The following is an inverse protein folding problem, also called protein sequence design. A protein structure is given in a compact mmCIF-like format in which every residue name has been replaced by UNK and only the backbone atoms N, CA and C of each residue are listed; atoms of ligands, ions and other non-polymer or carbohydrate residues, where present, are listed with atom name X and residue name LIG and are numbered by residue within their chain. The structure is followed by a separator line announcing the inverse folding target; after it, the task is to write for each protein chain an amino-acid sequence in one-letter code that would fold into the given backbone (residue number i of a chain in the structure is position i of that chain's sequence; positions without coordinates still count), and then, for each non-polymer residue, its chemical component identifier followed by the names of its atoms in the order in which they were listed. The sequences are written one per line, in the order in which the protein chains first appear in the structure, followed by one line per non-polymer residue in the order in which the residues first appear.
data_IF_059638648547
#
_entry.id   IF_059638648547
#
_cell.length_a   1.000
_cell.length_b   1.000
_cell.length_c   1.000
_cell.angle_alpha   90.00
_cell.angle_beta   90.00
_cell.angle_gamma   90.00
#
_symmetry.space_group_name_H-M   'P 1'
#
loop_
_entity.id
_entity.type
_entity.pdbx_description
1 polymer ?
#
# COMPACT_ATOMS: atom_id res chain seq x y z
N UNK A 1 24.12 -34.33 69.15
CA UNK A 1 25.37 -35.08 68.61
C UNK A 1 25.40 -34.88 67.44
N UNK A 2 26.61 -34.67 66.46
CA UNK A 2 26.52 -35.05 65.27
C UNK A 2 25.83 -33.77 64.21
N UNK A 3 26.79 -33.26 63.56
CA UNK A 3 26.81 -32.55 62.25
C UNK A 3 27.39 -33.63 61.43
N UNK A 4 26.49 -33.36 59.77
CA UNK A 4 27.98 -33.43 58.89
C UNK A 4 27.53 -32.42 57.75
N UNK A 5 27.63 -31.77 57.29
CA UNK A 5 29.24 -30.96 56.27
C UNK A 5 28.57 -30.88 55.10
N UNK A 6 29.08 -29.93 54.74
CA UNK A 6 28.26 -28.79 53.15
C UNK A 6 29.33 -30.21 52.16
N UNK A 7 28.50 -30.06 51.01
CA UNK A 7 28.86 -30.73 49.98
C UNK A 7 28.55 -29.46 49.08
N UNK A 8 29.81 -29.04 48.51
CA UNK A 8 30.11 -27.98 47.76
C UNK A 8 29.20 -28.37 45.86
N UNK A 9 28.48 -28.24 45.35
CA UNK A 9 28.34 -28.38 44.15
C UNK A 9 28.94 -27.13 43.09
N UNK A 10 29.72 -27.63 42.26
CA UNK A 10 30.73 -27.28 41.37
C UNK A 10 30.40 -27.35 39.82
N UNK A 11 29.59 -26.23 39.37
CA UNK A 11 28.37 -25.76 38.35
C UNK A 11 27.90 -24.57 38.44
N UNK A 12 28.69 -23.64 38.82
CA UNK A 12 28.60 -22.12 38.54
C UNK A 12 29.30 -21.25 37.81
N UNK A 13 30.01 -21.65 37.14
CA UNK A 13 30.75 -20.45 36.32
C UNK A 13 31.35 -21.07 34.73
N UNK A 14 30.08 -20.67 34.14
CA UNK A 14 29.84 -20.92 32.89
C UNK A 14 29.11 -19.44 32.31
N UNK A 15 28.39 -18.32 32.98
CA UNK A 15 27.78 -17.11 32.29
C UNK A 15 29.20 -16.83 32.20
N UNK A 16 29.77 -16.82 30.41
CA UNK A 16 30.71 -16.34 29.82
C UNK A 16 29.55 -14.66 29.54
N UNK A 17 30.32 -13.42 29.55
CA UNK A 17 29.64 -12.30 29.64
C UNK A 17 29.39 -12.38 27.38
N UNK A 18 28.42 -12.19 27.62
CA UNK A 18 28.01 -11.38 25.96
C UNK A 18 28.66 -10.58 26.09
N UNK A 19 29.26 -10.12 24.97
CA UNK A 19 29.64 -8.79 24.24
C UNK A 19 29.10 -7.90 24.13
N UNK A 20 29.02 -6.37 24.55
CA UNK A 20 28.25 -5.56 24.47
C UNK A 20 27.68 -5.76 23.25
N UNK A 21 26.45 -5.95 22.45
CA UNK A 21 26.15 -5.60 21.19
C UNK A 21 26.45 -4.03 20.77
N UNK A 22 27.28 -3.76 20.03
CA UNK A 22 27.35 -1.95 19.58
C UNK A 22 26.01 -1.75 19.32
N UNK A 23 25.99 -0.27 19.26
CA UNK A 23 24.80 0.58 19.05
C UNK A 23 24.46 0.45 17.74
N UNK A 24 23.20 -0.19 18.15
CA UNK A 24 22.39 0.03 16.54
C UNK A 24 22.30 1.20 15.99
N UNK A 25 22.66 1.25 14.63
CA UNK A 25 22.34 2.41 13.73
C UNK A 25 21.33 3.08 14.35
N UNK A 26 20.76 4.84 14.24
CA UNK A 26 19.77 4.61 14.55
C UNK A 26 18.77 4.42 13.49
N UNK A 27 17.66 3.77 13.96
CA UNK A 27 16.44 3.18 13.46
C UNK A 27 15.38 4.48 12.70
N UNK A 28 15.57 4.47 12.30
CA UNK A 28 13.77 5.38 11.96
C UNK A 28 12.70 5.11 13.20
N UNK A 29 12.60 6.42 13.83
CA UNK A 29 11.86 6.55 14.97
C UNK A 29 10.49 5.75 14.11
N UNK A 30 10.09 4.19 15.05
CA UNK A 30 8.79 4.09 14.75
C UNK A 30 8.23 2.88 13.79
N UNK A 31 9.72 2.21 13.73
CA UNK A 31 9.75 1.00 12.81
C UNK A 31 10.57 0.11 14.37
N UNK A 32 9.70 -1.05 14.94
CA UNK A 32 10.55 -1.89 15.28
C UNK A 32 11.77 -2.67 15.23
N UNK A 33 12.82 -2.64 15.99
CA UNK A 33 14.17 -2.98 15.50
C UNK A 33 14.23 -4.06 14.58
N UNK A 34 15.04 -4.12 13.82
CA UNK A 34 15.69 -5.17 12.51
C UNK A 34 15.63 -6.56 13.90
N UNK A 35 15.08 -7.95 12.90
CA UNK A 35 14.83 -9.04 14.23
C UNK A 35 16.11 -9.35 13.31
N UNK A 36 17.66 -9.70 14.58
CA UNK A 36 19.03 -9.69 13.98
C UNK A 36 18.76 -10.43 13.19
N UNK A 37 20.15 -10.17 12.05
CA UNK A 37 20.77 -11.02 11.17
C UNK A 37 20.99 -12.60 11.89
N UNK A 38 20.71 -13.33 11.58
CA UNK A 38 20.88 -14.90 11.77
C UNK A 38 22.83 -14.59 11.55
N UNK A 39 23.78 -14.98 12.82
CA UNK A 39 24.53 -15.03 12.94
C UNK A 39 25.85 -15.33 12.05
N UNK A 40 25.86 -15.28 10.80
CA UNK A 40 26.82 -16.04 9.83
C UNK A 40 26.89 -15.09 8.89
N UNK A 41 27.35 -13.81 9.20
CA UNK A 41 27.67 -12.13 8.09
C UNK A 41 28.81 -13.05 7.03
N UNK A 42 27.89 -13.48 6.26
CA UNK A 42 28.80 -13.65 4.70
C UNK A 42 29.14 -12.62 3.93
N UNK A 43 30.31 -11.66 3.81
CA UNK A 43 30.73 -10.88 3.52
C UNK A 43 30.40 -10.89 1.90
N UNK A 44 30.60 -12.06 1.31
CA UNK A 44 30.19 -12.41 -0.29
C UNK A 44 28.38 -12.20 -0.67
N UNK A 45 27.91 -12.53 0.66
CA UNK A 45 26.56 -12.14 0.12
C UNK A 45 25.94 -10.62 0.31
N UNK A 46 26.46 -10.19 1.25
CA UNK A 46 26.80 -8.53 1.07
C UNK A 46 26.88 -7.98 0.60
N UNK A 47 28.38 -8.00 -0.53
CA UNK A 47 28.51 -7.72 -1.26
C UNK A 47 27.68 -8.46 -2.71
N UNK A 48 27.03 -8.71 -3.04
CA UNK A 48 26.33 -9.18 -3.62
C UNK A 48 24.64 -8.38 -3.50
N UNK A 49 24.41 -8.14 -2.35
CA UNK A 49 23.12 -7.84 -2.04
C UNK A 49 23.40 -6.05 -2.11
N UNK A 50 24.68 -5.44 -1.79
CA UNK A 50 24.74 -4.17 -2.37
C UNK A 50 25.39 -3.95 -3.61
N UNK A 51 25.48 -5.16 -4.57
CA UNK A 51 25.46 -4.90 -6.09
C UNK A 51 24.39 -5.26 -6.76
N UNK A 52 23.77 -5.11 -6.26
CA UNK A 52 21.92 -5.18 -6.93
C UNK A 52 21.92 -3.90 -7.88
N UNK A 53 21.50 -4.59 -9.09
CA UNK A 53 21.24 -3.44 -10.40
C UNK A 53 20.09 -2.51 -9.85
N UNK A 54 19.70 -1.56 -10.16
CA UNK A 54 19.01 -0.72 -10.16
C UNK A 54 18.61 0.78 -8.91
N UNK A 55 17.55 1.17 -9.32
CA UNK A 55 17.23 2.24 -7.55
C UNK A 55 16.77 1.93 -6.68
N UNK A 56 16.28 0.52 -6.56
CA UNK A 56 15.72 0.10 -5.40
C UNK A 56 16.08 -1.92 -5.43
N UNK A 57 16.78 -2.14 -4.30
CA UNK A 57 16.97 -3.72 -3.70
C UNK A 57 15.84 -4.51 -3.77
N UNK A 58 15.06 -5.23 -4.71
CA UNK A 58 14.20 -5.72 -4.99
C UNK A 58 14.47 -6.86 -4.02
N UNK A 59 15.48 -7.86 -4.35
CA UNK A 59 15.40 -8.58 -2.52
C UNK A 59 15.49 -9.14 -1.55
N UNK A 60 16.24 -7.97 -1.07
CA UNK A 60 16.18 -7.03 0.09
C UNK A 60 14.72 -6.91 0.38
N UNK A 61 13.94 -5.78 -0.87
CA UNK A 61 12.00 -5.51 -0.17
C UNK A 61 11.38 -6.98 0.32
N UNK A 62 11.89 -8.28 -0.67
CA UNK A 62 10.88 -9.23 -0.53
C UNK A 62 10.88 -9.46 0.52
N UNK A 63 12.42 -9.92 0.94
CA UNK A 63 12.86 -10.48 2.35
C UNK A 63 12.26 -10.05 3.56
N UNK A 64 12.20 -8.58 3.57
CA UNK A 64 11.88 -7.95 4.68
C UNK A 64 10.17 -7.85 4.53
N UNK A 65 9.54 -7.46 3.31
CA UNK A 65 8.34 -7.95 3.60
C UNK A 65 7.90 -9.67 4.12
N UNK A 66 8.59 -10.76 3.80
CA UNK A 66 8.35 -12.08 4.48
C UNK A 66 8.86 -11.79 6.01
N UNK A 67 9.84 -10.93 6.40
CA UNK A 67 10.10 -10.94 8.05
C UNK A 67 9.08 -10.31 8.64
N UNK A 68 8.35 -8.89 8.01
CA UNK A 68 7.18 -7.80 8.75
C UNK A 68 5.97 -9.26 8.63
N UNK A 69 5.44 -9.77 7.75
CA UNK A 69 4.61 -10.98 7.49
C UNK A 69 4.59 -11.83 8.76
N UNK A 70 5.81 -12.33 8.98
CA UNK A 70 6.03 -13.50 10.12
C UNK A 70 6.02 -12.90 11.31
N UNK A 71 6.35 -11.66 11.43
CA UNK A 71 6.01 -11.07 13.46
C UNK A 71 5.33 -11.71 13.22
N UNK A 72 5.08 -12.12 14.55
CA UNK A 72 3.70 -12.59 15.73
C UNK A 72 3.22 -11.57 16.06
N UNK A 73 1.38 -11.95 15.51
CA UNK A 73 0.47 -10.76 15.84
C UNK A 73 0.81 -10.17 17.32
N UNK A 74 -0.01 -9.25 18.27
CA UNK A 74 0.05 -8.88 19.03
C UNK A 74 -0.34 -10.38 20.87
N UNK A 75 -1.23 -11.47 20.09
CA UNK A 75 -1.60 -12.38 20.73
C UNK A 75 -0.26 -13.62 20.67
N UNK A 76 0.66 -13.65 19.98
CA UNK A 76 2.08 -14.15 19.48
C UNK A 76 1.69 -15.22 18.92
N UNK A 77 0.83 -15.76 17.97
CA UNK A 77 0.02 -17.26 17.67
C UNK A 77 1.02 -17.00 16.01
N UNK A 78 1.80 -17.92 15.82
CA UNK A 78 1.79 -18.84 15.10
C UNK A 78 0.74 -18.31 13.71
N UNK A 79 1.15 -18.59 12.59
CA UNK A 79 0.09 -18.08 11.23
C UNK A 79 -0.63 -19.58 11.39
N UNK A 80 -1.85 -19.53 11.17
CA UNK A 80 -2.96 -20.42 10.82
C UNK A 80 -2.53 -21.08 9.48
N UNK A 81 -2.80 -22.39 9.60
CA UNK A 81 -2.66 -22.94 8.06
C UNK A 81 -3.89 -22.45 7.28
N UNK A 82 -3.86 -22.32 5.91
CA UNK A 82 -5.35 -21.93 5.18
C UNK A 82 -5.86 -23.43 5.00
N UNK A 83 -7.41 -23.17 5.37
CA UNK A 83 -8.26 -24.24 5.42
C UNK A 83 -8.17 -25.01 3.87
N UNK A 84 -8.11 -26.18 3.60
CA UNK A 84 -8.19 -26.91 2.13
C UNK A 84 -8.65 -26.91 1.47
N UNK A 85 -10.11 -26.59 1.68
CA UNK A 85 -11.32 -26.15 1.10
C UNK A 85 -11.47 -24.99 0.55
N UNK A 86 -10.89 -24.09 1.27
CA UNK A 86 -11.00 -22.11 1.08
C UNK A 86 -10.68 -22.23 -0.98
N UNK A 87 -9.65 -22.56 -1.39
CA UNK A 87 -9.79 -22.56 -2.87
C UNK A 87 -10.43 -23.10 -3.74
N UNK A 88 -11.45 -24.08 -2.97
CA UNK A 88 -12.80 -24.29 -3.81
C UNK A 88 -13.39 -23.54 -3.15
N UNK A 89 -14.27 -22.76 -2.43
CA UNK A 89 -14.96 -22.35 -1.81
C UNK A 89 -15.34 -20.97 -2.44
N UNK A 90 -13.40 -20.72 -2.47
CA UNK A 90 -13.88 -18.60 -3.28
C UNK A 90 -13.85 -19.00 -4.74
N UNK A 91 -13.33 -20.24 -5.14
CA UNK A 91 -13.85 -20.10 -6.66
C UNK A 91 -15.52 -20.39 -7.15
N UNK A 92 -15.76 -20.94 -6.11
CA UNK A 92 -17.54 -20.77 -6.56
C UNK A 92 -18.01 -19.60 -6.32
N UNK A 93 -17.24 -19.53 -5.38
CA UNK A 93 -18.14 -17.39 -4.74
C UNK A 93 -17.61 -16.60 -5.86
N UNK A 94 -16.69 -16.79 -6.31
CA UNK A 94 -16.29 -15.70 -7.55
C UNK A 94 -16.76 -15.96 -8.72
N UNK A 95 -17.21 -16.88 -9.42
CA UNK A 95 -17.87 -18.06 -10.07
C UNK A 95 -19.45 -16.73 -10.41
N UNK A 96 -20.43 -17.05 -8.69
CA UNK A 96 -21.66 -16.63 -8.34
C UNK A 96 -21.35 -15.32 -8.98
N UNK A 97 -20.54 -14.42 -7.95
CA UNK A 97 -20.45 -13.20 -8.00
C UNK A 97 -20.05 -12.56 -9.56
N UNK A 98 -19.55 -13.04 -10.00
CA UNK A 98 -19.45 -12.98 -11.59
C UNK A 98 -20.91 -12.59 -12.22
N UNK A 99 -21.54 -13.98 -12.28
CA UNK A 99 -22.71 -14.11 -12.36
C UNK A 99 -23.84 -12.73 -12.02
N UNK A 100 -23.51 -12.56 -10.95
CA UNK A 100 -25.07 -11.24 -10.47
C UNK A 100 -24.10 -9.84 -10.81
N UNK A 101 -22.65 -9.73 -11.20
CA UNK A 101 -22.22 -8.44 -11.29
C UNK A 101 -22.29 -8.10 -13.06
N UNK A 102 -22.46 -9.13 -13.69
CA UNK A 102 -22.82 -9.02 -15.10
C UNK A 102 -24.48 -8.76 -15.15
N UNK A 103 -25.08 -9.21 -14.08
CA UNK A 103 -26.77 -9.01 -14.22
C UNK A 103 -27.17 -7.07 -14.21
N UNK A 104 -25.96 -6.73 -13.15
CA UNK A 104 -25.89 -4.98 -12.62
C UNK A 104 -25.18 -4.36 -13.38
N UNK A 105 -24.46 -4.61 -14.08
CA UNK A 105 -23.58 -3.97 -15.13
C UNK A 105 -23.55 -4.47 -16.36
N UNK A 106 -23.47 -3.01 -17.66
CA UNK A 106 -23.23 -3.86 -18.95
C UNK A 106 -21.64 -3.87 -18.98
N UNK A 107 -20.63 -3.83 -17.83
CA UNK A 107 -19.37 -4.05 -18.46
C UNK A 107 -19.06 -5.46 -18.31
N UNK A 108 -18.37 -5.87 -19.75
CA UNK A 108 -18.45 -7.24 -19.94
C UNK A 108 -17.23 -8.31 -19.04
N UNK A 109 -18.12 -8.85 -18.05
CA UNK A 109 -17.86 -9.53 -16.99
C UNK A 109 -17.50 -11.54 -17.84
N UNK A 110 -16.83 -11.15 -18.72
CA UNK A 110 -15.68 -11.90 -19.32
C UNK A 110 -14.74 -12.59 -18.78
N UNK A 111 -14.73 -12.61 -17.42
CA UNK A 111 -13.59 -12.13 -16.40
C UNK A 111 -12.98 -13.69 -16.43
N UNK A 112 -11.68 -14.10 -17.40
CA UNK A 112 -11.59 -15.39 -17.14
C UNK A 112 -10.11 -14.83 -15.88
N UNK A 113 -10.18 -14.26 -14.55
CA UNK A 113 -9.10 -13.82 -14.00
C UNK A 113 -8.79 -15.57 -13.11
N UNK A 114 -7.75 -15.91 -13.11
CA UNK A 114 -7.51 -16.92 -11.81
C UNK A 114 -8.09 -16.64 -10.52
N UNK A 115 -8.63 -17.46 -9.79
CA UNK A 115 -9.04 -17.68 -8.66
C UNK A 115 -7.77 -18.08 -7.59
N UNK A 116 -7.15 -17.38 -6.47
CA UNK A 116 -6.34 -17.75 -5.99
C UNK A 116 -6.17 -17.45 -4.52
N UNK A 117 -5.95 -18.69 -3.63
CA UNK A 117 -6.40 -18.23 -2.02
C UNK A 117 -5.12 -17.85 -1.80
N UNK A 118 -4.31 -17.22 -1.35
CA UNK A 118 -2.87 -16.74 -1.20
C UNK A 118 -2.70 -16.59 0.49
N UNK A 119 -1.23 -16.25 0.96
CA UNK A 119 -1.28 -16.15 2.00
C UNK A 119 -0.55 -14.47 2.22
N UNK A 120 -0.31 -13.99 3.22
CA UNK A 120 -0.01 -12.37 3.29
C UNK A 120 1.61 -12.57 2.55
N UNK A 121 2.26 -12.92 2.52
CA UNK A 121 3.64 -13.08 2.08
C UNK A 121 3.26 -12.91 0.65
N UNK A 122 2.94 -13.52 -0.14
CA UNK A 122 2.82 -13.64 -1.87
C UNK A 122 1.84 -12.40 -1.48
N UNK A 123 0.77 -12.07 -1.07
CA UNK A 123 0.15 -11.06 -1.03
C UNK A 123 1.23 -9.76 -1.40
N UNK A 124 2.04 -9.50 -0.54
CA UNK A 124 2.96 -8.84 -0.81
C UNK A 124 4.47 -8.27 -1.91
N UNK A 125 4.08 -9.87 -2.44
CA UNK A 125 5.16 -10.27 -3.19
C UNK A 125 4.62 -9.63 -4.58
N UNK A 126 3.18 -9.89 -4.50
CA UNK A 126 2.17 -9.51 -5.97
C UNK A 126 2.27 -8.08 -5.99
N UNK A 127 2.25 -7.19 -4.78
CA UNK A 127 1.88 -5.54 -4.60
C UNK A 127 3.79 -4.72 -4.86
N UNK A 128 4.61 -5.41 -4.65
CA UNK A 128 6.07 -5.09 -4.50
C UNK A 128 6.26 -5.13 -6.17
N UNK A 129 5.76 -6.25 -6.95
CA UNK A 129 6.26 -6.01 -8.26
C UNK A 129 5.13 -5.01 -9.10
N UNK A 130 4.06 -5.01 -8.75
CA UNK A 130 3.02 -3.81 -9.37
C UNK A 130 3.25 -2.44 -8.88
N UNK A 131 3.85 -2.22 -7.62
CA UNK A 131 4.50 -1.01 -7.07
C UNK A 131 6.11 -0.65 -7.91
N UNK A 132 6.69 -1.93 -8.28
CA UNK A 132 7.99 -1.59 -9.27
C UNK A 132 8.38 -0.21 -9.59
N UNK A 133 7.51 -0.42 -11.07
CA UNK A 133 7.30 1.20 -11.85
C UNK A 133 7.68 2.14 -10.73
N UNK A 134 6.61 2.61 -10.13
CA UNK A 134 6.14 3.59 -8.90
C UNK A 134 7.44 3.84 -7.84
N UNK A 135 7.92 3.07 -7.49
CA UNK A 135 8.89 2.89 -6.57
C UNK A 135 10.08 3.50 -6.94
N UNK A 136 10.22 3.02 -8.17
CA UNK A 136 11.42 2.94 -9.29
C UNK A 136 11.52 4.29 -9.98
N UNK A 137 10.70 4.90 -10.13
CA UNK A 137 10.48 6.65 -10.39
C UNK A 137 11.01 7.35 -9.00
N UNK A 138 9.85 6.99 -7.89
CA UNK A 138 10.22 7.77 -6.69
C UNK A 138 11.75 7.30 -6.21
N UNK A 139 12.98 6.36 -6.17
CA UNK A 139 13.71 6.57 -6.36
C UNK A 139 14.81 7.51 -6.89
N UNK A 140 14.39 7.14 -8.59
CA UNK A 140 15.43 8.28 -9.16
C UNK A 140 14.80 9.64 -9.43
N UNK A 141 13.99 10.38 -8.57
CA UNK A 141 13.69 11.56 -8.56
C UNK A 141 14.47 11.93 -6.89
N UNK A 142 14.61 10.98 -5.88
CA UNK A 142 15.13 11.35 -4.41
C UNK A 142 16.63 11.51 -5.22
N UNK A 143 17.25 10.47 -6.02
CA UNK A 143 18.46 10.41 -5.98
C UNK A 143 18.92 11.42 -6.91
N UNK A 144 18.17 11.89 -8.36
CA UNK A 144 18.37 13.28 -8.56
C UNK A 144 18.49 14.31 -8.09
N UNK A 145 17.54 14.53 -7.21
CA UNK A 145 17.89 15.59 -6.13
C UNK A 145 19.19 15.48 -5.52
N UNK A 146 19.21 14.61 -4.73
CA UNK A 146 20.00 14.54 -3.92
C UNK A 146 21.52 15.17 -4.73
N UNK A 147 21.50 14.61 -5.80
CA UNK A 147 22.59 15.01 -6.85
C UNK A 147 23.16 15.87 -6.99
N UNK A 148 22.24 17.12 -7.64
CA UNK A 148 21.81 18.28 -8.14
C UNK A 148 22.29 19.40 -6.82
N UNK A 149 21.97 18.67 -5.75
CA UNK A 149 22.06 19.81 -4.55
C UNK A 149 23.66 20.15 -3.62
N UNK A 150 24.26 18.36 -4.37
CA UNK A 150 25.70 17.99 -3.89
C UNK A 150 26.63 18.91 -5.19
N UNK A 151 26.12 19.05 -6.11
CA UNK A 151 26.65 19.85 -7.69
C UNK A 151 26.57 21.50 -7.22
N UNK A 152 25.64 21.73 -6.71
CA UNK A 152 25.40 23.44 -6.32
C UNK A 152 26.51 23.73 -5.23
N UNK A 153 27.12 24.59 -5.92
CA UNK A 153 28.98 24.96 -5.36
C UNK A 153 28.70 26.40 -4.11
N UNK A 154 27.08 26.63 -4.38
CA UNK A 154 26.92 27.81 -3.10
C UNK A 154 28.28 27.48 -1.87
N UNK A 155 28.54 26.60 -1.18
CA UNK A 155 29.34 25.81 -0.60
C UNK A 155 31.20 26.34 -0.88
N UNK A 156 32.19 27.15 0.00
CA UNK A 156 33.33 27.56 -0.44
C UNK A 156 33.98 26.53 -1.07
N UNK A 157 34.02 26.43 -2.22
CA UNK A 157 34.96 25.23 -3.12
C UNK A 157 36.24 24.85 -2.77
N UNK A 158 36.28 25.04 -1.38
CA UNK A 158 37.81 23.92 -0.72
C UNK A 158 37.90 22.68 0.29
N UNK A 159 36.47 22.18 -0.15
CA UNK A 159 36.55 20.95 1.20
C UNK A 159 36.77 19.81 -0.29
N UNK A 160 37.34 18.48 0.58
CA UNK A 160 38.12 18.06 -0.16
C UNK A 160 36.21 16.89 -0.32
N UNK A 161 35.46 15.82 -1.37
CA UNK A 161 34.09 15.21 -1.06
C UNK A 161 34.15 14.38 -0.05
N UNK A 162 32.97 14.62 0.43
CA UNK A 162 32.75 14.10 1.45
C UNK A 162 32.59 12.55 1.30
N UNK A 163 33.09 11.63 2.28
CA UNK A 163 32.79 10.11 1.87
C UNK A 163 31.74 9.92 2.10
N UNK A 164 31.22 10.16 3.38
CA UNK A 164 29.77 9.96 3.43
C UNK A 164 29.19 10.11 2.32
N UNK A 165 29.23 11.27 1.44
CA UNK A 165 28.21 11.61 0.56
C UNK A 165 28.56 10.70 -0.23
N UNK A 166 29.64 10.20 -1.01
CA UNK A 166 30.14 9.13 -2.08
C UNK A 166 29.43 7.88 -1.80
N UNK A 167 29.05 7.68 -0.33
CA UNK A 167 28.58 6.42 -0.10
C UNK A 167 27.13 6.19 -0.17
N UNK A 168 26.45 7.57 0.10
CA UNK A 168 25.26 7.68 -0.16
C UNK A 168 24.65 6.96 -1.03
N UNK A 169 24.87 7.02 -2.73
CA UNK A 169 24.34 6.64 -3.64
C UNK A 169 24.32 5.04 -3.87
N UNK A 170 25.62 4.57 -3.10
CA UNK A 170 25.88 3.00 -3.29
C UNK A 170 24.50 1.85 -2.00
N UNK A 171 24.29 3.13 -1.03
CA UNK A 171 23.37 2.45 0.09
C UNK A 171 22.19 2.59 -0.30
N UNK A 172 21.83 3.83 -1.05
CA UNK A 172 20.31 4.23 -1.42
C UNK A 172 19.13 3.01 -2.00
N UNK A 173 20.06 1.75 -2.72
CA UNK A 173 19.05 0.97 -3.12
C UNK A 173 18.77 -0.09 -2.18
N UNK A 174 19.49 -0.29 -1.18
CA UNK A 174 19.39 -0.87 -0.43
C UNK A 174 18.17 -0.57 1.10
N UNK A 175 18.10 0.61 1.47
CA UNK A 175 17.72 1.62 2.37
C UNK A 175 16.18 1.50 1.29
N UNK A 176 16.41 1.86 0.63
CA UNK A 176 14.72 1.76 -0.63
C UNK A 176 13.84 0.46 -0.43
N UNK A 177 15.06 -0.45 -0.47
CA UNK A 177 14.39 -1.52 -1.02
C UNK A 177 13.94 -1.94 0.50
N UNK A 178 14.96 -1.85 1.78
CA UNK A 178 14.23 -2.45 3.25
C UNK A 178 12.95 -1.15 3.60
N UNK A 179 12.70 -0.12 2.69
CA UNK A 179 11.67 0.75 3.44
C UNK A 179 10.44 0.47 2.76
N UNK A 180 10.78 0.16 1.18
CA UNK A 180 9.48 -0.92 0.26
C UNK A 180 9.25 -2.49 0.92
N UNK A 181 9.90 -3.07 1.31
CA UNK A 181 9.57 -4.18 2.18
C UNK A 181 9.01 -4.16 2.91
N UNK A 182 9.25 -3.44 4.38
CA UNK A 182 8.21 -3.18 5.27
C UNK A 182 7.00 -2.44 4.94
N UNK A 183 7.24 -1.38 4.13
CA UNK A 183 6.07 -1.02 4.09
C UNK A 183 4.61 -1.98 3.31
N UNK A 184 5.25 -2.07 2.38
CA UNK A 184 4.09 -3.73 1.84
C UNK A 184 3.74 -4.87 2.88
N UNK A 185 4.59 -5.13 3.63
CA UNK A 185 4.59 -6.23 4.34
C UNK A 185 4.06 -5.55 5.21
N UNK A 186 3.83 -4.48 5.93
CA UNK A 186 2.77 -4.04 6.94
C UNK A 186 1.24 -4.26 6.48
N UNK A 187 0.88 -3.49 5.16
CA UNK A 187 -0.19 -3.87 4.47
C UNK A 187 -0.62 -5.11 4.21
N UNK A 188 0.26 -5.87 3.73
CA UNK A 188 0.04 -7.25 3.76
C UNK A 188 -0.60 -7.90 5.11
N UNK A 189 -0.16 -7.54 5.86
CA UNK A 189 -0.81 -8.22 7.28
C UNK A 189 -2.65 -7.83 7.87
N UNK A 190 -2.84 -6.66 6.89
CA UNK A 190 -4.17 -6.60 7.05
C UNK A 190 -5.33 -7.07 5.85
N UNK A 191 -4.71 -6.77 4.59
CA UNK A 191 -5.33 -7.29 3.59
C UNK A 191 -6.01 -8.64 3.77
N UNK A 192 -7.14 -8.50 2.73
CA UNK A 192 -8.47 -9.62 2.95
C UNK A 192 -8.24 -9.70 1.30
N UNK A 193 -7.94 -8.84 0.57
CA UNK A 193 -8.13 -9.39 -1.18
C UNK A 193 -6.95 -9.06 -1.66
N UNK A 194 -6.86 -8.65 -3.15
CA UNK A 194 -5.77 -8.20 -4.03
C UNK A 194 -6.06 -6.44 -3.94
N UNK A 195 -7.59 -6.67 -3.93
CA UNK A 195 -7.75 -4.82 -4.24
C UNK A 195 -8.68 -4.49 -3.50
N UNK A 196 -7.93 -4.94 -2.02
CA UNK A 196 -8.49 -4.13 -0.61
C UNK A 196 -8.08 -2.34 -0.63
N UNK A 197 -7.09 -1.83 -1.34
CA UNK A 197 -6.58 -0.85 -1.58
C UNK A 197 -6.24 -0.18 -2.97
N UNK A 198 -6.97 1.37 -3.45
CA UNK A 198 -7.06 1.72 -4.59
C UNK A 198 -5.26 1.46 -5.57
N UNK A 199 -4.71 0.87 -5.06
CA UNK A 199 -3.19 0.52 -5.65
C UNK A 199 -2.87 0.24 -6.99
N UNK A 200 -1.80 0.42 -7.50
CA UNK A 200 -1.80 0.35 -9.06
C UNK A 200 -1.35 -1.43 -9.37
N UNK A 201 -2.01 -1.73 -9.79
CA UNK A 201 -1.75 -3.36 -10.23
C UNK A 201 -0.51 -3.84 -11.22
N UNK A 202 -0.29 -4.94 -11.44
CA UNK A 202 -0.32 -5.49 -12.66
C UNK A 202 -1.26 -5.60 -14.06
N UNK A 203 -0.76 -5.59 -15.28
CA UNK A 203 -1.56 -5.45 -16.44
C UNK A 203 -2.94 -6.66 -16.37
N UNK A 204 -2.27 -7.67 -15.59
CA UNK A 204 -3.09 -8.95 -15.58
C UNK A 204 -4.05 -9.48 -14.29
N UNK A 205 -5.38 -8.91 -14.67
CA UNK A 205 -6.25 -9.18 -13.64
C UNK A 205 -6.36 -10.64 -13.12
N UNK A 206 -6.10 -11.11 -11.53
CA UNK A 206 -6.46 -12.21 -10.98
C UNK A 206 -6.78 -12.10 -9.33
N UNK A 207 -8.06 -12.76 -9.09
CA UNK A 207 -9.07 -12.46 -8.01
C UNK A 207 -7.97 -13.65 -6.64
N UNK A 208 -7.85 -12.51 -5.99
CA UNK A 208 -6.94 -13.53 -4.75
C UNK A 208 -7.49 -12.73 -3.23
N UNK A 209 -7.64 -13.92 -2.26
CA UNK A 209 -8.05 -13.85 -1.09
C UNK A 209 -6.87 -14.54 0.18
N UNK A 210 -6.98 -13.51 1.02
CA UNK A 210 -6.23 -13.96 1.82
C UNK A 210 -7.15 -14.83 3.04
N UNK A 211 -7.34 -15.75 3.16
CA UNK A 211 -8.64 -16.43 3.50
C UNK A 211 -8.36 -16.69 5.48
N UNK A 212 -7.04 -16.91 6.03
CA UNK A 212 -6.88 -16.84 7.40
C UNK A 212 -7.05 -15.41 8.05
N UNK A 213 -7.26 -13.94 6.83
CA UNK A 213 -6.99 -12.64 7.07
C UNK A 213 -8.74 -12.69 6.87
N UNK A 214 -9.42 -13.12 6.21
CA UNK A 214 -11.00 -13.05 6.48
C UNK A 214 -11.39 -14.04 7.17
N UNK A 215 -10.71 -15.07 7.42
CA UNK A 215 -11.28 -15.57 8.63
C UNK A 215 -11.40 -15.08 10.36
N UNK A 216 -9.96 -13.82 10.48
CA UNK A 216 -9.54 -13.40 11.49
C UNK A 216 -10.70 -11.93 11.59
N UNK A 217 -10.72 -11.54 10.37
CA UNK A 217 -12.29 -10.25 9.69
C UNK A 217 -12.96 -10.77 10.45
N UNK A 218 -13.61 -11.67 9.74
CA UNK A 218 -15.15 -12.29 10.23
C UNK A 218 -15.00 -12.49 11.79
N UNK A 219 -14.24 -13.24 12.23
CA UNK A 219 -14.31 -13.15 13.79
C UNK A 219 -14.26 -12.02 14.46
N UNK A 220 -13.71 -11.14 14.31
CA UNK A 220 -13.31 -9.52 15.31
C UNK A 220 -14.81 -9.01 14.66
N UNK A 221 -15.25 -9.14 13.63
CA UNK A 221 -16.87 -7.85 13.28
C UNK A 221 -17.92 -9.28 13.66
N UNK A 222 -17.53 -10.31 13.90
CA UNK A 222 -18.89 -11.15 14.38
C UNK A 222 -19.63 -11.29 12.71
N UNK A 223 -19.16 -11.56 11.88
CA UNK A 223 -19.92 -11.29 10.54
C UNK A 223 -20.47 -13.06 10.10
N UNK A 224 -21.50 -12.82 9.52
CA UNK A 224 -21.86 -13.94 9.05
C UNK A 224 -20.64 -14.56 7.88
N UNK A 225 -20.39 -15.96 7.99
CA UNK A 225 -19.05 -16.46 7.00
C UNK A 225 -19.36 -16.38 5.22
N UNK A 226 -20.44 -16.90 5.20
CA UNK A 226 -21.31 -17.08 3.89
C UNK A 226 -21.07 -15.62 3.05
N UNK A 227 -22.14 -14.74 4.30
CA UNK A 227 -22.43 -13.46 4.00
C UNK A 227 -20.86 -12.35 3.16
N UNK A 228 -20.35 -12.48 3.84
CA UNK A 228 -18.96 -11.71 3.97
C UNK A 228 -18.15 -11.96 3.21
N UNK A 229 -17.73 -13.90 3.21
CA UNK A 229 -16.87 -14.11 1.43
C UNK A 229 -17.77 -14.04 -0.14
N UNK A 230 -18.32 -13.75 0.58
CA UNK A 230 -19.45 -13.92 -0.76
C UNK A 230 -19.46 -12.09 -1.40
N UNK A 231 -19.76 -10.87 -0.36
CA UNK A 231 -19.57 -9.91 -0.57
C UNK A 231 -17.66 -9.50 -1.35
N UNK A 232 -16.68 -10.20 -0.14
CA UNK A 232 -15.44 -9.96 -0.97
C UNK A 232 -15.69 -10.67 -2.01
N UNK A 233 -15.72 -11.39 -2.73
CA UNK A 233 -15.95 -12.30 -4.06
C UNK A 233 -16.61 -11.51 -4.94
N UNK A 234 -17.99 -10.74 -4.68
CA UNK A 234 -18.31 -9.28 -5.79
C UNK A 234 -17.19 -8.16 -5.85
N UNK A 235 -16.57 -7.95 -4.50
CA UNK A 235 -16.02 -6.64 -4.53
C UNK A 235 -14.77 -7.27 -5.51
N UNK A 236 -13.68 -7.93 -5.26
CA UNK A 236 -12.55 -8.77 -6.30
C UNK A 236 -12.85 -8.99 -7.36
N UNK A 237 -14.10 -9.18 -7.99
CA UNK A 237 -14.54 -9.37 -9.07
C UNK A 237 -15.09 -8.28 -9.97
N UNK A 238 -15.53 -7.30 -9.24
CA UNK A 238 -15.83 -5.93 -10.11
C UNK A 238 -14.67 -4.89 -9.99
N UNK A 239 -13.62 -4.99 -8.97
CA UNK A 239 -12.34 -4.27 -9.51
C UNK A 239 -11.07 -5.04 -10.55
N UNK A 240 -11.98 -6.19 -10.91
CA UNK A 240 -10.87 -7.24 -11.67
C UNK A 240 -11.25 -6.76 -12.89
N UNK A 241 -12.87 -6.48 -12.78
CA UNK A 241 -13.81 -5.99 -14.03
C UNK A 241 -13.47 -4.97 -14.74
N UNK A 242 -13.44 -3.92 -13.63
CA UNK A 242 -12.95 -2.62 -13.78
C UNK A 242 -11.60 -2.17 -14.65
N UNK A 243 -10.43 -3.16 -13.66
CA UNK A 243 -9.43 -3.27 -14.41
C UNK A 243 -9.21 -4.14 -15.51
N UNK A 244 -9.50 -4.96 -16.21
CA UNK A 244 -9.69 -5.22 -17.33
C UNK A 244 -9.81 -4.22 -18.58
N UNK A 245 -10.62 -3.18 -18.29
CA UNK A 245 -10.61 -2.31 -18.99
C UNK A 245 -9.78 -1.34 -19.21
N UNK A 246 -8.86 -1.52 -21.13
CA UNK A 246 -7.57 -1.01 -21.18
C UNK A 246 -6.75 -0.31 -20.39
N UNK A 247 -7.24 1.00 -20.41
CA UNK A 247 -7.45 2.34 -19.95
C UNK A 247 -7.13 2.56 -18.39
N UNK A 248 -8.24 1.87 -17.61
CA UNK A 248 -8.61 2.12 -15.99
C UNK A 248 -7.00 1.56 -15.43
N UNK A 249 -6.28 0.64 -15.66
CA UNK A 249 -5.22 0.18 -14.73
C UNK A 249 -3.92 1.19 -14.98
N UNK A 250 -3.90 1.51 -16.47
CA UNK A 250 -3.24 2.62 -17.05
C UNK A 250 -3.14 3.74 -16.57
N UNK A 251 -4.23 4.03 -16.34
CA UNK A 251 -4.15 5.64 -15.80
C UNK A 251 -3.97 5.49 -14.23
N UNK A 252 -4.28 4.16 -13.67
CA UNK A 252 -4.01 4.53 -11.89
C UNK A 252 -2.66 4.78 -12.04
N UNK A 253 -1.54 3.77 -13.01
CA UNK A 253 -0.60 3.69 -12.35
C UNK A 253 0.08 5.02 -13.29
N UNK A 254 -0.23 5.54 -14.45
CA UNK A 254 0.10 6.33 -14.60
C UNK A 254 0.60 8.06 -13.82
N UNK A 255 -1.11 8.32 -13.11
CA UNK A 255 -1.35 9.38 -12.23
C UNK A 255 -0.15 9.18 -10.76
N UNK A 256 -0.03 7.75 -10.39
CA UNK A 256 0.87 7.47 -9.33
C UNK A 256 2.29 7.69 -10.00
N UNK A 257 2.91 7.40 -10.78
CA UNK A 257 4.00 7.68 -11.22
C UNK A 257 4.20 9.07 -11.37
N UNK A 258 3.35 9.47 -12.53
CA UNK A 258 3.24 11.39 -12.55
C UNK A 258 3.17 12.02 -10.96
N UNK A 259 3.01 11.45 -9.67
CA UNK A 259 3.12 11.99 -8.46
C UNK A 259 4.09 11.68 -7.67
N UNK A 260 5.00 10.58 -7.66
CA UNK A 260 6.15 9.93 -7.42
C UNK A 260 7.02 10.92 -8.05
N UNK A 261 7.22 11.55 -9.07
CA UNK A 261 8.04 11.98 -10.14
C UNK A 261 8.14 13.29 -9.67
N UNK A 262 7.08 14.21 -9.01
CA UNK A 262 6.69 15.51 -8.76
C UNK A 262 6.98 15.74 -7.55
N UNK A 263 7.92 14.81 -6.78
CA UNK A 263 7.91 15.40 -5.54
C UNK A 263 9.68 16.01 -5.83
N UNK A 264 9.55 17.28 -4.89
CA UNK A 264 11.38 17.62 -4.82
C UNK A 264 11.43 17.96 -3.21
N UNK A 265 12.87 17.63 -2.93
CA UNK A 265 13.37 17.22 -1.54
C UNK A 265 13.56 18.99 -1.33
N UNK A 266 13.26 19.88 -0.13
CA UNK A 266 13.88 21.15 0.05
C UNK A 266 14.78 20.33 1.40
N UNK A 267 16.12 20.32 0.69
CA UNK A 267 17.08 20.17 2.05
C UNK A 267 17.09 20.93 3.01
N UNK A 268 16.83 22.14 2.52
CA UNK A 268 16.51 23.80 3.78
C UNK A 268 15.38 23.39 4.63
N UNK A 269 14.30 22.99 4.41
CA UNK A 269 13.11 22.71 5.36
C UNK A 269 13.37 21.44 5.54
N UNK A 270 14.24 20.24 5.47
CA UNK A 270 14.53 18.91 5.97
C UNK A 270 16.00 19.58 7.28
N UNK A 271 16.77 20.22 6.52
CA UNK A 271 18.11 20.78 8.27
C UNK A 271 17.39 21.98 8.91
N UNK A 272 16.18 22.27 8.53
CA UNK A 272 15.69 22.78 9.61
C UNK A 272 15.01 22.44 10.19
N UNK A 273 14.48 21.21 9.77
CA UNK A 273 13.86 20.15 10.86
C UNK A 273 14.75 19.19 11.82
N UNK A 274 16.03 18.94 11.30
CA UNK A 274 16.94 18.36 11.45
C UNK A 274 18.17 19.11 12.50
N UNK A 275 17.58 20.38 12.74
CA UNK A 275 18.61 21.43 13.15
C UNK A 275 18.43 21.90 14.33
N UNK A 276 16.87 21.06 14.74
CA UNK A 276 17.41 20.78 16.43
C UNK A 276 17.62 19.62 17.03
N UNK A 277 18.68 18.72 16.43
CA UNK A 277 19.20 17.65 16.69
C UNK A 277 20.39 18.25 16.83
N UNK A 278 20.76 17.77 18.52
CA UNK A 278 22.14 17.66 18.73
C UNK A 278 22.63 16.08 18.26
N UNK A 279 23.74 15.78 17.33
CA UNK A 279 24.16 14.55 17.56
C UNK A 279 24.68 14.27 18.37
N UNK A 280 25.27 14.75 19.44
CA UNK A 280 26.02 14.30 20.44
C UNK A 280 25.09 14.28 21.88
N UNK A 281 23.95 14.27 21.67
CA UNK A 281 23.38 14.44 22.95
C UNK A 281 21.78 12.99 22.34
N UNK A 282 22.28 11.88 23.10
CA UNK A 282 21.23 10.62 22.87
C UNK A 282 20.11 11.03 23.28
N UNK A 283 19.63 11.63 24.67
CA UNK A 283 18.42 11.99 24.96
C UNK A 283 17.27 13.23 23.56
N UNK A 284 18.67 14.05 22.82
CA UNK A 284 18.00 14.34 21.95
C UNK A 284 17.42 13.73 20.70
N UNK A 285 18.74 12.16 20.01
CA UNK A 285 18.52 10.99 19.41
C UNK A 285 17.16 10.26 20.01
N UNK A 286 16.64 10.24 21.05
CA UNK A 286 15.87 9.46 21.76
C UNK A 286 14.24 10.64 21.59
N UNK A 287 14.65 11.82 21.29
CA UNK A 287 13.14 12.17 21.45
C UNK A 287 13.11 13.04 19.72
N UNK A 288 13.86 12.74 19.29
CA UNK A 288 13.96 13.31 17.58
C UNK A 288 12.84 11.64 17.37
N UNK A 289 11.65 11.49 17.33
CA UNK A 289 10.25 10.87 16.62
C UNK A 289 10.37 11.34 15.26
N UNK A 290 10.92 11.25 14.33
CA UNK A 290 10.45 11.50 13.02
C UNK A 290 9.62 10.69 12.17
N UNK A 291 8.29 11.48 12.59
CA UNK A 291 6.99 10.81 11.77
C UNK A 291 7.43 11.06 10.51
N UNK A 292 6.88 9.91 9.66
CA UNK A 292 7.22 9.90 8.73
C UNK A 292 6.26 10.73 7.46
N UNK A 293 5.54 11.14 8.01
CA UNK A 293 4.42 12.25 7.33
C UNK A 293 5.07 13.70 7.15
N UNK A 294 6.44 13.84 8.35
CA UNK A 294 7.16 15.42 8.25
C UNK A 294 8.19 15.07 7.10
N UNK A 295 8.71 14.12 7.09
CA UNK A 295 9.40 13.57 5.93
C UNK A 295 8.81 13.85 4.47
N UNK A 296 7.75 13.68 4.36
CA UNK A 296 6.73 13.61 2.90
C UNK A 296 6.28 15.61 3.20
N UNK A 297 6.22 15.57 4.05
CA UNK A 297 5.75 17.29 4.02
C UNK A 297 7.11 18.45 3.37
N UNK A 298 8.10 17.70 3.86
CA UNK A 298 9.55 18.43 3.23
C UNK A 298 9.60 17.94 1.93
N UNK A 299 9.12 17.24 1.18
CA UNK A 299 9.16 16.46 -0.35
C UNK A 299 8.15 17.09 -0.98
N UNK A 300 6.80 17.37 -0.41
CA UNK A 300 5.41 17.79 -1.36
C UNK A 300 6.03 19.52 -1.89
N UNK A 301 5.57 19.64 -2.94
CA UNK A 301 5.59 21.04 -4.29
C UNK A 301 4.15 20.83 -4.53
N UNK A 302 4.20 22.67 -4.62
CA UNK A 302 2.76 23.01 -5.15
C UNK A 302 2.01 22.65 -6.44
N UNK A 303 2.52 21.95 -7.16
CA UNK A 303 2.79 21.44 -8.47
C UNK A 303 2.29 19.83 -8.71
N UNK A 304 2.49 19.47 -7.43
CA UNK A 304 2.23 17.97 -6.80
C UNK A 304 0.33 18.17 -6.40
N UNK A 305 -0.10 18.80 -6.16
CA UNK A 305 -1.38 19.05 -5.75
C UNK A 305 -2.44 18.91 -6.96
N UNK A 306 -1.78 19.31 -8.14
CA UNK A 306 -3.29 18.73 -9.42
C UNK A 306 -3.05 17.60 -9.86
N UNK A 307 -1.88 17.09 -9.35
CA UNK A 307 -1.82 15.45 -10.28
C UNK A 307 -2.40 14.47 -8.67
N UNK A 308 -1.80 14.70 -7.27
CA UNK A 308 -2.84 14.44 -6.38
C UNK A 308 -4.45 14.25 -6.73
N UNK A 309 -5.15 15.68 -7.12
CA UNK A 309 -6.15 15.77 -7.48
C UNK A 309 -6.38 15.06 -8.11
N UNK A 310 -6.00 14.61 -9.34
CA UNK A 310 -6.70 13.98 -10.28
C UNK A 310 -6.31 12.39 -9.69
N UNK A 311 -6.00 12.12 -9.36
CA UNK A 311 -5.48 10.29 -9.01
C UNK A 311 -6.21 10.20 -7.93
N UNK A 312 -6.80 11.26 -7.00
CA UNK A 312 -8.04 11.28 -5.62
C UNK A 312 -8.88 11.01 -6.50
N UNK A 313 -9.88 11.85 -7.41
CA UNK A 313 -10.54 11.97 -8.29
C UNK A 313 -11.11 10.35 -8.77
N UNK A 314 -10.16 10.21 -8.84
CA UNK A 314 -10.14 9.37 -10.24
C UNK A 314 -10.13 7.94 -9.57
N UNK A 315 -9.54 7.62 -8.26
CA UNK A 315 -9.91 6.90 -6.87
C UNK A 315 -10.64 6.71 -6.40
N UNK A 316 -11.37 7.85 -6.16
CA UNK A 316 -13.07 8.08 -5.67
C UNK A 316 -13.78 7.41 -6.48
N UNK A 317 -14.27 7.61 -7.64
CA UNK A 317 -14.88 7.38 -8.68
C UNK A 317 -14.85 5.58 -8.72
N UNK A 318 -13.50 5.14 -8.51
CA UNK A 318 -13.11 3.94 -8.71
C UNK A 318 -14.02 3.09 -7.95
N UNK A 319 -13.78 3.34 -6.58
CA UNK A 319 -14.05 2.80 -5.05
C UNK A 319 -15.74 3.19 -5.12
N UNK A 320 -16.56 4.28 -5.51
CA UNK A 320 -17.50 4.55 -5.42
C UNK A 320 -18.07 3.55 -6.53
N UNK A 321 -17.74 3.21 -7.34
CA UNK A 321 -18.67 2.51 -8.46
C UNK A 321 -18.81 0.72 -7.90
N UNK A 322 -17.52 0.62 -7.45
CA UNK A 322 -17.24 -0.55 -6.88
C UNK A 322 -18.47 -1.00 -5.58
N UNK A 323 -18.82 0.26 -4.67
CA UNK A 323 -19.70 0.26 -3.56
C UNK A 323 -20.39 0.17 -4.21
N UNK A 324 -20.84 0.89 -5.24
CA UNK A 324 -22.33 0.92 -5.65
C UNK A 324 -22.91 -0.53 -6.58
N UNK A 325 -22.19 -1.15 -7.02
CA UNK A 325 -22.32 -2.71 -7.46
C UNK A 325 -22.12 -3.71 -6.31
N UNK A 326 -21.52 -3.14 -5.71
CA UNK A 326 -21.47 -4.03 -4.37
C UNK A 326 -22.79 -4.28 -3.79
N UNK A 327 -23.87 -2.64 -3.33
CA UNK A 327 -24.62 -2.88 -2.63
C UNK A 327 -25.80 -3.53 -3.39
N UNK A 328 -25.66 -3.14 -5.14
CA UNK A 328 -26.98 -3.48 -5.66
C UNK A 328 -27.08 -5.31 -5.71
N UNK A 329 -26.32 -5.66 -5.15
CA UNK A 329 -26.11 -7.14 -5.95
C UNK A 329 -26.22 -7.30 -3.98
N UNK A 330 -25.86 -6.90 -3.16
CA UNK A 330 -25.59 -7.39 -1.63
C UNK A 330 -27.32 -7.20 -1.21
N UNK A 331 -27.69 -6.12 -1.60
CA UNK A 331 -29.55 -5.57 -1.25
C UNK A 331 -30.18 -6.86 -1.16
N UNK A 332 -29.85 -7.66 -2.53
CA UNK A 332 -30.95 -9.22 -2.40
C UNK A 332 -30.45 -10.74 -2.22
N UNK A 333 -29.40 -10.52 -1.30
CA UNK A 333 -28.53 -11.69 -1.61
C UNK A 333 -27.73 -11.76 -0.19
N UNK A 334 -27.56 -10.59 0.64
CA UNK A 334 -26.77 -10.37 1.59
C UNK A 334 -27.39 -10.01 2.69
N UNK A 335 -27.89 -10.90 3.56
CA UNK A 335 -29.10 -10.41 4.79
C UNK A 335 -28.26 -9.31 5.78
N UNK A 336 -26.50 -9.50 5.78
CA UNK A 336 -26.10 -8.77 6.74
C UNK A 336 -24.93 -7.65 5.85
N UNK A 337 -25.61 -7.38 4.54
CA UNK A 337 -24.87 -5.91 4.03
C UNK A 337 -24.67 -5.36 4.68
N UNK A 338 -25.43 -4.72 5.41
CA UNK A 338 -24.73 -3.17 6.04
C UNK A 338 -24.18 -3.26 7.26
N UNK A 339 -24.11 -4.33 7.99
CA UNK A 339 -22.92 -5.05 8.95
C UNK A 339 -21.85 -5.14 8.02
N UNK A 340 -21.59 -6.20 7.32
CA UNK A 340 -20.20 -6.12 6.60
C UNK A 340 -19.72 -4.44 5.35
N UNK A 341 -20.69 -3.81 5.44
CA UNK A 341 -20.04 -2.74 4.53
C UNK A 341 -19.75 -1.41 5.37
N UNK A 342 -20.42 -1.32 7.04
CA UNK A 342 -19.66 -0.67 8.20
C UNK A 342 -18.16 -1.20 8.17
N UNK A 343 -18.14 -2.45 8.57
CA UNK A 343 -17.22 -3.13 8.64
C UNK A 343 -15.87 -2.63 7.89
N UNK A 344 -16.15 -2.80 6.68
CA UNK A 344 -15.32 -2.15 5.57
C UNK A 344 -15.06 -1.30 5.02
N UNK A 345 -15.85 -0.02 5.52
CA UNK A 345 -15.55 0.96 5.71
C UNK A 345 -14.93 1.49 6.86
N UNK A 346 -14.56 1.11 8.65
CA UNK A 346 -13.83 1.00 8.81
C UNK A 346 -12.55 0.40 8.76
N UNK A 347 -12.07 -0.50 7.96
CA UNK A 347 -11.10 -1.70 7.63
C UNK A 347 -10.27 -0.69 6.80
N UNK A 348 -10.97 0.29 5.84
CA UNK A 348 -10.31 0.82 4.86
C UNK A 348 -9.90 2.02 5.34
N UNK A 349 -10.70 3.13 6.51
CA UNK A 349 -9.20 3.49 6.77
C UNK A 349 -8.52 4.04 8.00
N UNK A 350 -8.95 2.20 8.74
CA UNK A 350 -8.10 2.03 10.09
C UNK A 350 -6.83 1.18 9.59
N UNK A 351 -6.18 1.86 8.56
CA UNK A 351 -5.43 1.19 8.64
C UNK A 351 -3.80 1.20 9.25
N UNK A 352 -3.78 2.16 10.47
CA UNK A 352 -2.66 2.11 11.40
C UNK A 352 -1.77 3.06 10.49
N UNK A 353 -0.77 3.76 11.25
CA UNK A 353 0.17 5.18 10.78
C UNK A 353 1.46 4.25 9.17
N UNK A 354 1.45 3.02 9.14
CA UNK A 354 1.81 2.69 7.74
C UNK A 354 1.19 2.58 6.91
N UNK A 355 -0.04 2.36 6.58
CA UNK A 355 -0.56 2.45 5.61
C UNK A 355 -1.51 3.90 5.67
N UNK A 356 -1.81 4.63 6.22
CA UNK A 356 -1.49 5.87 5.97
C UNK A 356 -0.31 6.92 5.30
N UNK A 357 0.88 6.60 5.93
CA UNK A 357 1.90 6.90 4.87
C UNK A 357 2.31 6.34 3.74
N UNK A 358 1.86 5.28 3.01
CA UNK A 358 1.90 4.71 1.85
C UNK A 358 0.45 5.66 1.15
N UNK A 359 -0.56 5.51 1.71
CA UNK A 359 -1.35 6.45 1.06
C UNK A 359 -0.95 7.93 0.66
N UNK A 360 -0.13 8.81 2.02
CA UNK A 360 0.43 9.93 1.28
C UNK A 360 1.65 9.94 0.54
N UNK A 361 2.35 8.73 0.44
CA UNK A 361 3.78 8.56 -0.49
C UNK A 361 3.26 8.57 -1.88
N UNK A 362 1.99 7.61 -2.38
CA UNK A 362 1.55 7.44 -3.18
C UNK A 362 0.29 8.36 -3.64
N UNK A 363 -0.37 9.31 -3.02
CA UNK A 363 -1.13 10.25 -3.80
C UNK A 363 -2.63 9.68 -3.61
N UNK A 364 -2.57 8.20 -2.76
CA UNK A 364 -3.86 7.66 -2.77
C UNK A 364 -4.81 7.91 -1.20
N UNK A 365 -4.19 8.88 -0.72
CA UNK A 365 -4.91 9.21 0.55
C UNK A 365 -6.38 9.47 0.14
N UNK A 366 -6.97 8.63 0.76
CA UNK A 366 -8.87 8.16 0.98
C UNK A 366 -8.93 8.11 2.37
N UNK A 367 -9.58 9.50 2.50
CA UNK A 367 -10.21 9.78 3.64
C UNK A 367 -12.02 8.96 3.93
N UNK A 368 -12.50 8.91 4.56
CA UNK A 368 -14.33 8.50 4.58
C UNK A 368 -14.87 9.30 3.92
N UNK A 369 -14.35 10.81 3.53
CA UNK A 369 -14.97 12.00 2.94
C UNK A 369 -15.07 11.29 1.63
N UNK A 370 -14.24 11.12 1.24
CA UNK A 370 -13.40 10.82 0.01
C UNK A 370 -14.78 9.44 -0.86
N UNK A 371 -14.96 7.96 0.13
CA UNK A 371 -15.43 7.27 -0.26
C UNK A 371 -16.88 7.75 -0.33
N UNK A 372 -17.20 8.38 0.94
CA UNK A 372 -19.01 8.69 0.96
C UNK A 372 -18.98 9.66 -0.37
N UNK A 373 -18.38 10.45 -0.84
CA UNK A 373 -18.00 10.99 -2.14
C UNK A 373 -18.17 10.57 -3.59
N UNK A 374 -17.63 9.66 -3.26
CA UNK A 374 -17.74 8.66 -4.39
C UNK A 374 -18.82 7.72 -4.62
N UNK A 375 -19.58 7.38 -3.29
CA UNK A 375 -20.84 6.64 -3.25
C UNK A 375 -22.45 7.79 -3.86
N UNK A 376 -22.28 8.92 -3.21
CA UNK A 376 -23.22 9.77 -3.56
C UNK A 376 -23.40 10.60 -4.98
N UNK A 377 -21.99 10.35 -5.68
CA UNK A 377 -21.84 10.96 -6.73
C UNK A 377 -22.48 9.19 -7.68
N UNK A 378 -22.24 8.22 -7.42
CA UNK A 378 -22.42 6.98 -8.31
C UNK A 378 -23.83 6.81 -8.08
N UNK A 379 -24.43 7.02 -6.31
CA UNK A 379 -26.06 7.20 -6.22
C UNK A 379 -26.82 8.17 -7.48
N UNK A 380 -26.09 9.15 -7.30
CA UNK A 380 -26.84 10.28 -8.15
C UNK A 380 -26.75 10.20 -9.41
N UNK A 381 -25.79 9.21 -9.89
CA UNK A 381 -26.13 9.24 -11.25
C UNK A 381 -27.05 7.88 -11.61
N UNK A 382 -27.28 7.13 -10.78
CA UNK A 382 -27.85 5.56 -11.41
C UNK A 382 -29.31 6.06 -10.79
N UNK A 383 -29.58 7.25 -10.26
CA UNK A 383 -31.20 7.68 -9.72
C UNK A 383 -31.72 8.21 -10.87
N UNK A 384 -30.91 8.92 -12.09
CA UNK A 384 -30.97 9.79 -13.02
C UNK A 384 -30.90 8.97 -14.27
N UNK A 385 -30.20 8.27 -14.55
CA UNK A 385 -29.73 7.00 -15.52
C UNK A 385 -29.54 5.94 -15.60
N UNK A 386 -29.92 5.48 -13.98
CA UNK A 386 -30.12 3.81 -14.08
C UNK A 386 -28.04 3.21 -14.03
N UNK A 387 -27.79 2.08 -13.69
CA UNK A 387 -26.70 0.93 -14.47
C UNK A 387 -25.98 1.97 -15.41
N UNK A 388 -26.70 1.81 -16.43
CA UNK A 388 -25.81 1.87 -17.83
C UNK A 388 -25.45 2.97 -17.91
N UNK A 389 -26.62 4.19 -17.23
CA UNK A 389 -25.92 5.83 -17.18
C UNK A 389 -24.50 5.71 -16.56
N UNK A 390 -24.37 5.21 -15.55
CA UNK A 390 -22.99 5.04 -14.84
C UNK A 390 -21.69 4.28 -15.31
N UNK A 391 -22.33 3.27 -16.00
CA UNK A 391 -21.29 2.37 -16.39
C UNK A 391 -20.52 2.74 -18.03
N UNK A 392 -21.13 4.19 -18.66
CA UNK A 392 -20.44 4.96 -19.53
C UNK A 392 -19.02 5.54 -18.45
N UNK A 393 -18.83 5.69 -17.57
CA UNK A 393 -17.78 6.62 -17.00
C UNK A 393 -16.26 5.49 -17.71
N UNK A 394 -16.84 4.07 -17.56
CA UNK A 394 -15.78 3.12 -17.93
C UNK A 394 -15.39 2.97 -19.70
N UNK A 395 -16.32 3.98 -20.57
CA UNK A 395 -16.03 3.96 -21.92
C UNK A 395 -14.96 4.23 -22.30
N UNK A 396 -14.59 5.76 -21.92
CA UNK A 396 -13.22 6.46 -22.04
C UNK A 396 -13.09 7.23 -20.90
N UNK A 397 -11.38 7.57 -21.10
CA UNK A 397 -11.04 8.32 -20.26
C UNK A 397 -11.42 9.71 -20.20
N UNK A 398 -11.71 10.29 -20.67
CA UNK A 398 -12.34 11.48 -20.58
C UNK A 398 -13.53 11.38 -19.83
N UNK A 399 -14.07 10.29 -19.77
CA UNK A 399 -15.52 10.13 -18.94
C UNK A 399 -15.37 10.54 -17.49
N UNK A 400 -14.45 10.46 -17.24
CA UNK A 400 -13.86 10.87 -15.63
C UNK A 400 -14.69 11.65 -14.77
N UNK A 401 -14.92 12.01 -14.24
CA UNK A 401 -15.63 13.27 -13.75
C UNK A 401 -14.84 14.20 -13.04
N UNK A 402 -15.08 15.49 -13.39
CA UNK A 402 -14.15 16.86 -12.78
C UNK A 402 -14.56 16.77 -10.89
N UNK A 403 -14.00 17.67 -10.56
CA UNK A 403 -14.22 18.11 -8.60
C UNK A 403 -15.45 18.35 -8.51
N UNK A 404 -16.01 19.21 -10.03
CA UNK A 404 -17.36 19.81 -9.69
C UNK A 404 -18.92 19.06 -9.76
N UNK A 405 -18.28 18.17 -10.85
CA UNK A 405 -18.89 17.13 -11.68
C UNK A 405 -19.68 15.64 -10.53
N UNK A 406 -17.94 15.77 -9.97
CA UNK A 406 -18.58 14.54 -8.39
C UNK A 406 -19.07 14.84 -7.46
N UNK A 407 -19.45 16.26 -7.33
CA UNK A 407 -20.05 17.04 -6.46
C UNK A 407 -21.91 17.37 -6.81
N UNK A 408 -22.02 17.38 -8.23
CA UNK A 408 -23.10 17.21 -9.29
C UNK A 408 -23.12 16.84 -10.49
N UNK A 409 -23.73 15.33 -9.62
CA UNK A 409 -23.54 13.71 -10.88
C UNK A 409 -24.49 14.73 -12.14
N UNK A 410 -25.52 15.38 -12.19
CA UNK A 410 -26.19 15.76 -13.23
C UNK A 410 -25.47 16.82 -13.98
N UNK A 411 -24.82 17.65 -13.57
CA UNK A 411 -23.36 18.06 -14.51
C UNK A 411 -22.71 17.50 -15.34
N UNK A 412 -22.21 15.99 -14.76
CA UNK A 412 -21.20 15.03 -15.39
C UNK A 412 -22.20 14.42 -16.31
N UNK A 413 -23.23 14.04 -16.16
CA UNK A 413 -24.62 13.44 -17.32
C UNK A 413 -24.57 14.65 -18.50
N UNK A 414 -25.10 15.72 -17.96
CA UNK A 414 -24.79 17.14 -19.03
C UNK A 414 -23.90 17.01 -20.14
N UNK A 415 -22.97 16.43 -19.26
CA UNK A 415 -21.33 16.93 -19.97
C UNK A 415 -20.58 15.53 -20.94
N UNK A 416 -21.40 14.30 -20.31
CA UNK A 416 -21.23 13.42 -21.68
C UNK A 416 -22.27 12.94 -22.90
N UNK A 417 -23.65 13.46 -22.55
CA UNK A 417 -24.26 13.74 -23.84
C UNK A 417 -24.13 14.44 -24.38
N UNK A 418 -22.95 15.62 -24.61
CA UNK A 418 -22.83 16.58 -25.72
C UNK A 418 -22.20 16.34 -26.88
N UNK A 419 -22.85 16.56 -27.75
CA UNK A 419 -21.57 15.87 -28.79
C UNK A 419 -20.82 16.67 -29.17
N UNK A 420 -19.66 15.52 -29.23
CA UNK A 420 -18.14 15.33 -28.90
C UNK A 420 -17.57 15.43 -27.69
N UNK A 421 -18.28 15.22 -26.76
CA UNK A 421 -17.90 14.72 -25.76
C UNK A 421 -16.47 13.80 -25.88
N UNK A 422 -16.05 12.76 -26.36
CA UNK A 422 -15.52 11.72 -26.43
C UNK A 422 -14.08 12.02 -27.10
N UNK A 423 -13.95 13.27 -28.10
CA UNK A 423 -12.98 13.46 -28.89
C UNK A 423 -11.42 14.26 -28.36
N UNK A 424 -10.52 13.84 -27.72
CA UNK A 424 -9.67 14.40 -27.28
C UNK A 424 -9.10 15.78 -28.16
N UNK A 425 -9.24 16.86 -27.37
CA UNK A 425 -8.88 18.26 -27.70
C UNK A 425 -7.64 18.39 -28.27
N UNK A 426 -7.85 18.46 -29.96
CA UNK A 426 -6.49 18.80 -30.73
C UNK A 426 -6.40 20.28 -30.73
N UNK A 427 -5.19 20.22 -29.80
CA UNK A 427 -4.10 21.14 -28.93
C UNK A 427 -3.25 20.83 -28.83
#
# INVERSE_FOLDING_TARGET
MVHPSHGSDPDDDDRAARPPVPPGFPGFPGFPGFPGFPGDFDLSRLMAMLASPGPVNWEIARQVARAVVAEPGPDGAPGRPVDPAAPSEFAELARAAQAHVAEVTSLAATLVAPVRVIGAAEWAELHLDALGPVLEDLARTLGTTFADDLADPAGDGTGAPDPMAAMVPMLAPVLLGLQAGAMVGHLARHALGRYDLPLPTTDTPSLCFVATHIDDFETAWSLRRADLRFTLAVHEVVHATLRSVPWVAARLQRLAREYVRSYRLDLGALADRLGGLDPSDPASLEAFTVHPRDILGAMTHPDQADVQQRLRIFATVLEGYVDTVVAQVAERLVPSGAQIHEAFARHRVDRGEAGQFIDALLGIDLGRDDYDRGRRFCAGVVERAGMTGLDRLWADEAMVPTPAELDAPGLWLARIDLPGAGEPDAR
#
